data_IF_909215251846
#
_entry.id   IF_909215251846
#
_cell.length_a   1.000
_cell.length_b   1.000
_cell.length_c   1.000
_cell.angle_alpha   90.00
_cell.angle_beta   90.00
_cell.angle_gamma   90.00
#
_symmetry.space_group_name_H-M   'P 1'
#
loop_
_entity.id
_entity.type
_entity.pdbx_description
1 polymer ?
#
# COMPACT_ATOMS: atom_id res chain seq x y z
N UNK A 1 -0.08 -24.52 64.73
CA UNK A 1 -1.80 -24.66 64.63
C UNK A 1 -2.25 -22.69 64.11
N UNK A 2 -2.28 -22.65 63.31
CA UNK A 2 -2.65 -21.35 62.82
C UNK A 2 -2.49 -21.15 61.10
N UNK A 3 -4.28 -21.46 60.59
CA UNK A 3 -5.00 -22.19 59.83
C UNK A 3 -4.56 -20.15 58.80
N UNK A 4 -4.45 -20.76 57.54
CA UNK A 4 -4.64 -19.70 56.55
C UNK A 4 -5.96 -19.51 56.03
N UNK A 5 -6.50 -19.52 56.30
CA UNK A 5 -7.74 -18.60 55.62
C UNK A 5 -8.16 -18.41 54.04
N UNK A 6 -8.66 -18.70 53.23
CA UNK A 6 -9.77 -18.47 52.03
C UNK A 6 -9.40 -17.08 51.37
N UNK A 7 -8.68 -17.30 49.96
CA UNK A 7 -9.59 -16.41 49.03
C UNK A 7 -9.97 -14.94 48.85
N UNK A 8 -9.12 -14.56 48.78
CA UNK A 8 -9.56 -13.06 48.10
C UNK A 8 -9.87 -13.26 46.47
N UNK A 9 -11.38 -13.23 46.49
CA UNK A 9 -11.65 -13.73 45.00
C UNK A 9 -12.27 -11.93 44.63
N UNK A 10 -11.25 -11.42 44.08
CA UNK A 10 -11.98 -9.94 43.70
C UNK A 10 -12.81 -10.09 42.60
N UNK A 11 -13.94 -9.93 42.57
CA UNK A 11 -15.61 -9.58 41.83
C UNK A 11 -14.70 -9.37 40.34
N UNK A 12 -15.02 -9.78 39.34
CA UNK A 12 -14.72 -9.32 37.84
C UNK A 12 -15.86 -7.77 37.74
N UNK A 13 -14.98 -6.62 37.60
CA UNK A 13 -15.75 -5.18 37.19
C UNK A 13 -16.59 -5.52 35.87
N UNK A 14 -17.49 -6.02 35.61
CA UNK A 14 -18.41 -6.25 34.89
C UNK A 14 -18.29 -4.38 33.90
N UNK A 15 -17.44 -4.32 32.76
CA UNK A 15 -17.54 -3.28 32.07
C UNK A 15 -18.72 -3.75 31.11
N UNK A 16 -19.80 -2.71 31.40
CA UNK A 16 -21.07 -2.88 30.81
C UNK A 16 -20.77 -1.96 29.60
N UNK A 17 -21.09 -2.03 28.02
CA UNK A 17 -21.27 -2.00 27.23
C UNK A 17 -22.00 -1.04 26.99
N UNK A 18 -21.16 0.17 26.15
CA UNK A 18 -21.99 1.38 25.93
C UNK A 18 -22.96 1.81 24.85
N UNK A 19 -23.39 2.93 24.29
CA UNK A 19 -24.77 2.68 23.25
C UNK A 19 -23.45 2.06 22.04
N UNK A 20 -24.18 1.63 20.87
CA UNK A 20 -25.33 0.83 21.06
C UNK A 20 -26.34 -0.20 22.14
N UNK A 21 -25.44 -0.88 23.22
CA UNK A 21 -25.65 -2.35 23.24
C UNK A 21 -25.87 -2.23 24.47
N UNK A 22 -26.65 -1.24 24.95
CA UNK A 22 -27.22 -1.10 25.87
C UNK A 22 -28.66 -0.85 25.98
N UNK A 23 -29.48 -1.18 24.71
CA UNK A 23 -30.66 -0.96 24.62
C UNK A 23 -31.84 -1.39 25.22
N UNK A 24 -32.91 -1.03 26.00
CA UNK A 24 -33.37 -1.97 26.87
C UNK A 24 -34.25 -2.26 26.08
N UNK A 25 -34.74 -1.81 25.00
CA UNK A 25 -35.62 -2.82 23.78
C UNK A 25 -35.30 -3.47 23.03
N UNK A 26 -33.61 -4.13 23.14
CA UNK A 26 -33.42 -5.59 22.52
C UNK A 26 -33.66 -6.28 22.61
N UNK A 27 -33.64 -7.59 22.05
CA UNK A 27 -34.25 -8.44 21.78
C UNK A 27 -33.91 -9.85 22.14
N UNK A 28 -32.40 -9.71 22.61
CA UNK A 28 -31.28 -10.56 22.19
C UNK A 28 -30.34 -10.06 23.20
N UNK A 29 -29.40 -11.23 23.80
CA UNK A 29 -28.16 -10.61 25.04
C UNK A 29 -27.38 -11.72 24.07
N UNK A 30 -25.66 -11.18 23.38
CA UNK A 30 -24.93 -11.32 23.20
C UNK A 30 -23.78 -11.77 24.64
N UNK A 31 -23.68 -12.68 25.25
CA UNK A 31 -22.62 -12.95 25.89
C UNK A 31 -21.77 -13.09 25.77
N UNK A 32 -20.57 -12.60 25.71
CA UNK A 32 -18.80 -12.40 25.46
C UNK A 32 -18.20 -13.73 26.21
N UNK A 33 -17.07 -14.51 25.93
CA UNK A 33 -16.25 -14.88 26.94
C UNK A 33 -15.99 -14.67 28.25
N UNK A 34 -15.88 -13.08 28.24
CA UNK A 34 -14.97 -12.74 29.89
C UNK A 34 -16.51 -11.78 29.71
N UNK A 35 -17.10 -12.58 30.21
CA UNK A 35 -18.80 -12.35 30.78
C UNK A 35 -19.42 -10.77 30.58
N UNK A 36 -19.04 -10.01 29.38
CA UNK A 36 -20.11 -9.08 29.32
C UNK A 36 -20.69 -9.20 28.26
N UNK A 37 -22.11 -8.49 28.67
CA UNK A 37 -23.43 -9.01 28.40
C UNK A 37 -24.05 -7.86 26.75
N UNK A 38 -23.99 -7.85 25.83
CA UNK A 38 -24.45 -6.92 24.73
C UNK A 38 -25.69 -7.37 24.59
N UNK A 39 -26.76 -6.17 24.84
CA UNK A 39 -27.86 -5.59 24.63
C UNK A 39 -27.98 -5.71 22.74
N UNK A 40 -29.10 -6.24 21.77
CA UNK A 40 -28.72 -6.32 20.41
C UNK A 40 -29.99 -7.01 19.74
N UNK A 41 -30.52 -6.75 18.91
CA UNK A 41 -31.57 -7.00 18.49
C UNK A 41 -31.68 -7.71 17.22
N UNK A 42 -31.59 -8.91 17.24
CA UNK A 42 -32.22 -10.32 16.47
C UNK A 42 -32.38 -9.60 14.96
N UNK A 43 -33.30 -9.05 14.19
CA UNK A 43 -32.96 -8.55 12.98
C UNK A 43 -32.01 -7.82 12.58
N UNK A 44 -31.14 -6.80 13.42
CA UNK A 44 -30.56 -6.43 12.97
C UNK A 44 -29.21 -7.76 12.42
N UNK A 45 -28.81 -8.44 13.15
CA UNK A 45 -27.98 -9.65 13.12
C UNK A 45 -28.10 -10.44 12.21
N UNK A 46 -29.64 -10.78 12.09
CA UNK A 46 -30.22 -11.84 10.90
C UNK A 46 -30.36 -11.06 9.52
N UNK A 47 -30.37 -10.13 9.27
CA UNK A 47 -30.27 -9.19 8.04
C UNK A 47 -28.75 -9.42 7.46
N UNK A 48 -27.64 -9.76 8.54
CA UNK A 48 -26.05 -8.77 8.10
C UNK A 48 -25.99 -10.27 7.97
N UNK A 49 -25.86 -11.42 8.34
CA UNK A 49 -25.74 -13.09 8.67
C UNK A 49 -26.22 -13.78 8.77
N UNK A 50 -26.70 -14.86 7.71
CA UNK A 50 -27.31 -16.17 7.55
C UNK A 50 -26.93 -16.95 9.32
N UNK A 51 -26.03 -16.96 9.37
CA UNK A 51 -25.48 -17.78 10.61
C UNK A 51 -26.42 -17.54 11.69
N UNK A 52 -26.60 -16.53 12.35
CA UNK A 52 -27.51 -15.53 12.88
C UNK A 52 -28.82 -16.07 12.78
N UNK A 53 -29.21 -15.63 11.83
CA UNK A 53 -30.58 -16.17 10.97
C UNK A 53 -31.30 -17.36 11.08
N UNK A 54 -30.02 -18.55 10.97
CA UNK A 54 -30.16 -20.00 10.94
C UNK A 54 -30.55 -20.16 12.15
N UNK A 55 -29.49 -19.77 13.31
CA UNK A 55 -29.66 -19.71 14.48
C UNK A 55 -30.71 -19.74 15.20
N UNK A 56 -31.22 -18.23 15.03
CA UNK A 56 -32.97 -17.99 15.09
C UNK A 56 -34.29 -18.48 15.24
N UNK A 57 -34.16 -19.83 14.09
CA UNK A 57 -34.60 -20.49 13.53
C UNK A 57 -35.06 -21.78 14.81
N UNK A 58 -34.04 -22.61 15.46
CA UNK A 58 -34.09 -23.51 15.90
C UNK A 58 -34.99 -23.03 17.60
N UNK A 59 -35.77 -24.11 17.23
CA UNK A 59 -36.98 -24.01 18.95
C UNK A 59 -35.66 -23.90 20.26
N UNK A 60 -35.86 -22.65 21.17
CA UNK A 60 -35.53 -22.69 22.30
C UNK A 60 -36.36 -23.65 23.43
N UNK A 61 -35.11 -24.04 24.49
CA UNK A 61 -36.48 -24.68 25.44
C UNK A 61 -37.13 -23.68 26.07
N UNK A 62 -38.19 -24.26 26.53
CA UNK A 62 -39.49 -23.56 26.99
C UNK A 62 -39.38 -23.21 28.32
N UNK A 63 -37.95 -23.07 29.19
CA UNK A 63 -37.82 -22.51 30.61
C UNK A 63 -36.53 -21.38 30.62
N UNK A 64 -36.52 -20.68 29.16
CA UNK A 64 -36.07 -19.70 29.05
C UNK A 64 -35.85 -17.97 29.96
N UNK A 65 -35.07 -17.66 30.41
CA UNK A 65 -35.68 -16.02 30.89
C UNK A 65 -36.42 -14.98 29.84
N UNK A 66 -36.58 -13.76 30.47
CA UNK A 66 -37.93 -12.70 29.71
C UNK A 66 -37.10 -12.39 27.61
N UNK A 67 -35.25 -12.50 27.81
CA UNK A 67 -34.66 -12.63 27.04
C UNK A 67 -33.71 -13.00 26.50
N UNK A 68 -33.80 -13.91 25.61
CA UNK A 68 -32.58 -15.18 24.98
C UNK A 68 -31.46 -14.78 25.18
N UNK A 69 -30.38 -15.86 25.51
CA UNK A 69 -28.85 -15.07 25.79
C UNK A 69 -28.35 -16.03 24.68
N UNK A 70 -27.53 -15.60 24.10
CA UNK A 70 -26.79 -16.68 23.34
C UNK A 70 -24.87 -16.41 24.15
N UNK A 71 -24.10 -17.41 24.00
CA UNK A 71 -22.85 -16.96 24.58
C UNK A 71 -21.67 -17.09 23.34
N UNK A 72 -21.24 -16.65 23.46
CA UNK A 72 -19.44 -16.12 22.31
C UNK A 72 -18.53 -16.32 22.96
N UNK A 73 -17.87 -16.48 21.85
CA UNK A 73 -16.28 -17.42 22.19
C UNK A 73 -15.36 -16.23 21.86
N UNK A 74 -15.80 -14.86 21.55
CA UNK A 74 -15.15 -13.58 21.52
C UNK A 74 -14.75 -12.95 22.58
N UNK A 75 -13.89 -12.15 22.91
CA UNK A 75 -13.85 -11.26 24.33
C UNK A 75 -14.65 -9.99 23.77
N UNK A 76 -15.06 -8.87 25.11
CA UNK A 76 -16.20 -8.36 25.04
C UNK A 76 -15.10 -6.90 23.80
N UNK A 77 -14.31 -6.71 23.82
CA UNK A 77 -13.61 -5.89 22.72
C UNK A 77 -13.81 -5.79 21.56
N UNK A 78 -13.78 -7.56 21.22
CA UNK A 78 -13.73 -7.89 20.09
C UNK A 78 -14.74 -7.93 19.62
N UNK A 79 -15.41 -8.36 19.91
CA UNK A 79 -17.25 -8.40 20.08
C UNK A 79 -18.23 -7.18 19.79
N UNK A 80 -17.53 -5.82 20.68
CA UNK A 80 -18.41 -4.69 20.55
C UNK A 80 -17.29 -3.78 19.60
N UNK A 81 -16.00 -4.51 18.44
CA UNK A 81 -16.00 -3.65 17.67
C UNK A 81 -16.65 -4.28 16.21
N UNK A 82 -16.91 -6.02 16.34
CA UNK A 82 -17.04 -6.71 15.34
C UNK A 82 -19.09 -5.74 15.29
N UNK A 83 -19.57 -5.53 16.33
CA UNK A 83 -21.12 -5.33 16.19
C UNK A 83 -21.19 -3.98 15.92
N UNK A 84 -20.15 -2.87 16.42
CA UNK A 84 -20.30 -1.52 15.56
C UNK A 84 -20.14 -1.61 13.75
N UNK A 85 -19.35 -2.75 13.24
CA UNK A 85 -19.74 -2.46 11.93
C UNK A 85 -21.20 -2.93 11.29
N UNK A 86 -22.03 -3.77 12.63
CA UNK A 86 -23.10 -4.08 12.39
C UNK A 86 -24.45 -3.08 12.66
N UNK A 87 -24.34 -2.10 13.09
CA UNK A 87 -24.92 -1.30 14.02
C UNK A 87 -25.13 -0.20 13.03
N UNK A 88 -26.56 0.41 12.83
CA UNK A 88 -26.33 1.80 12.18
C UNK A 88 -26.33 3.23 12.90
N UNK A 89 -25.15 3.69 12.94
CA UNK A 89 -25.07 5.39 13.89
C UNK A 89 -23.90 4.81 14.98
N UNK A 90 -23.78 3.66 14.93
CA UNK A 90 -22.33 3.01 15.54
C UNK A 90 -21.12 3.24 14.52
N UNK A 91 -20.12 3.96 14.90
CA UNK A 91 -19.09 4.17 13.97
C UNK A 91 -18.10 2.97 14.37
N UNK A 92 -17.73 2.17 13.67
CA UNK A 92 -16.80 1.65 13.40
C UNK A 92 -15.15 1.64 14.16
N UNK A 93 -14.77 1.06 15.46
CA UNK A 93 -13.58 1.55 16.41
C UNK A 93 -12.30 0.48 15.88
N UNK A 94 -11.56 1.25 15.09
CA UNK A 94 -10.29 0.26 14.49
C UNK A 94 -8.95 1.29 13.98
N UNK A 95 -7.97 0.89 15.27
CA UNK A 95 -7.07 1.60 15.29
C UNK A 95 -6.16 1.30 14.49
N UNK A 96 -5.94 -0.32 13.89
CA UNK A 96 -4.60 -0.90 13.65
C UNK A 96 -5.71 -1.52 11.77
N UNK A 97 -4.59 -2.22 10.93
CA UNK A 97 -5.26 -2.91 10.38
C UNK A 97 -4.56 -4.33 10.58
N UNK A 98 -4.11 -4.71 11.32
CA UNK A 98 -4.15 -5.66 12.36
C UNK A 98 -5.78 -6.31 12.86
N UNK A 99 -5.97 -5.54 13.56
CA UNK A 99 -7.32 -5.48 14.37
C UNK A 99 -8.03 -4.98 13.67
N UNK A 100 -8.52 -4.56 12.15
CA UNK A 100 -9.18 -4.61 11.30
C UNK A 100 -9.23 -6.06 10.68
N UNK A 101 -8.23 -6.92 10.81
CA UNK A 101 -8.42 -8.26 9.92
C UNK A 101 -9.01 -9.02 11.13
N UNK A 102 -8.55 -9.20 12.06
CA UNK A 102 -9.26 -10.15 13.02
C UNK A 102 -10.27 -9.46 13.60
N UNK A 103 -11.16 -8.66 13.42
CA UNK A 103 -12.37 -7.98 13.18
C UNK A 103 -13.26 -8.64 11.74
N UNK A 104 -12.78 -8.72 10.85
CA UNK A 104 -13.07 -9.04 9.81
C UNK A 104 -13.02 -10.72 9.42
N UNK A 105 -12.25 -11.35 10.00
CA UNK A 105 -12.00 -13.02 10.49
C UNK A 105 -13.48 -13.22 11.25
N UNK A 106 -14.00 -12.51 12.54
CA UNK A 106 -15.03 -12.64 13.27
C UNK A 106 -16.30 -13.01 12.25
N UNK A 107 -16.15 -11.01 11.41
CA UNK A 107 -17.09 -10.58 10.46
C UNK A 107 -17.73 -11.82 9.66
N UNK A 108 -16.68 -12.13 8.53
CA UNK A 108 -16.56 -12.78 7.36
C UNK A 108 -16.41 -14.33 7.28
N UNK A 109 -15.71 -14.72 8.20
CA UNK A 109 -15.42 -16.56 8.11
C UNK A 109 -16.15 -17.24 9.50
N UNK A 110 -16.45 -15.94 10.37
CA UNK A 110 -17.36 -17.21 11.24
C UNK A 110 -18.85 -16.91 11.04
N UNK A 111 -19.46 -15.45 10.89
CA UNK A 111 -20.34 -15.04 10.94
C UNK A 111 -21.10 -15.03 9.66
N UNK A 112 -20.35 -15.21 8.65
CA UNK A 112 -21.01 -14.66 6.87
C UNK A 112 -21.43 -13.69 6.74
N UNK A 113 -20.81 -12.70 7.18
CA UNK A 113 -21.26 -11.08 7.22
C UNK A 113 -21.02 -10.07 6.09
N UNK A 114 -21.88 -10.64 4.32
CA UNK A 114 -20.98 -10.20 3.48
C UNK A 114 -21.32 -9.06 3.01
N UNK A 115 -22.48 -8.57 3.86
CA UNK A 115 -22.92 -7.18 3.50
C UNK A 115 -21.79 -6.01 4.21
N UNK A 116 -21.06 -6.14 5.15
CA UNK A 116 -19.98 -5.36 5.91
C UNK A 116 -18.61 -4.92 4.77
N UNK A 117 -18.87 -5.78 3.65
CA UNK A 117 -17.45 -5.82 3.09
C UNK A 117 -17.10 -4.14 2.22
N UNK A 118 -18.20 -3.51 1.68
CA UNK A 118 -18.22 -2.02 1.51
C UNK A 118 -17.72 -1.31 2.78
N UNK A 119 -18.20 -1.58 3.27
CA UNK A 119 -17.52 -0.13 4.96
C UNK A 119 -16.42 -0.58 5.34
N UNK A 120 -15.69 -1.84 5.03
CA UNK A 120 -14.49 -2.71 5.60
C UNK A 120 -13.42 -2.25 4.42
N UNK A 121 -13.89 -1.76 2.85
CA UNK A 121 -12.99 -1.63 1.92
C UNK A 121 -12.97 -0.06 1.96
N UNK A 122 -14.28 0.97 2.38
CA UNK A 122 -14.09 2.10 2.54
C UNK A 122 -12.87 2.38 3.51
N UNK A 123 -12.69 1.69 4.68
CA UNK A 123 -11.88 1.84 5.80
C UNK A 123 -10.65 1.77 5.48
N UNK A 124 -10.15 0.45 4.93
CA UNK A 124 -8.63 0.54 4.26
C UNK A 124 -8.75 1.47 2.88
N UNK A 125 -9.22 1.61 2.43
CA UNK A 125 -8.83 3.08 1.29
C UNK A 125 -8.79 4.55 1.87
N UNK A 126 -9.07 4.61 3.55
CA UNK A 126 -8.42 6.14 4.08
C UNK A 126 -6.99 5.49 4.73
N UNK A 127 -6.60 4.16 4.23
CA UNK A 127 -5.51 3.93 5.08
C UNK A 127 -4.02 3.39 4.00
N UNK A 128 -4.79 3.92 2.35
CA UNK A 128 -3.66 3.77 1.46
C UNK A 128 -2.59 4.29 1.53
N UNK A 129 -2.73 5.73 2.19
CA UNK A 129 -1.44 6.54 2.12
C UNK A 129 -0.47 6.37 3.11
N UNK A 130 -0.90 6.14 4.60
CA UNK A 130 -0.20 6.00 5.42
C UNK A 130 0.45 4.72 5.46
N UNK A 131 -0.25 3.42 5.77
CA UNK A 131 0.08 2.25 5.16
C UNK A 131 0.01 1.39 4.16
N UNK A 132 0.60 1.83 2.61
CA UNK A 132 0.49 1.34 1.46
C UNK A 132 0.41 -0.04 1.42
N UNK A 133 1.42 -0.53 2.26
CA UNK A 133 1.78 -1.97 2.61
C UNK A 133 1.04 -2.97 3.48
N UNK A 134 0.66 -2.45 3.97
CA UNK A 134 -0.32 -2.82 5.04
C UNK A 134 -1.74 -3.27 4.66
N UNK A 135 -2.09 -2.28 3.71
CA UNK A 135 -3.60 -2.04 2.79
C UNK A 135 -3.50 -2.83 1.83
N UNK A 136 -2.16 -2.86 0.98
CA UNK A 136 -2.03 -4.45 0.16
C UNK A 136 -1.96 -5.50 0.66
N UNK A 137 -1.71 -5.58 2.23
CA UNK A 137 -1.94 -6.92 2.79
C UNK A 137 -3.00 -7.69 3.03
N UNK A 138 -3.56 -6.65 3.75
CA UNK A 138 -5.37 -6.88 4.06
C UNK A 138 -5.92 -6.88 2.57
N UNK A 139 -5.96 -6.03 1.43
CA UNK A 139 -6.81 -6.50 0.66
C UNK A 139 -6.10 -7.79 0.04
N UNK A 140 -5.41 -8.19 0.06
CA UNK A 140 -5.21 -9.40 -0.83
C UNK A 140 -5.10 -10.84 0.21
N UNK A 141 -5.43 -10.21 1.31
CA UNK A 141 -5.70 -11.45 2.41
C UNK A 141 -7.82 -12.01 1.99
N UNK A 142 -8.27 -11.41 1.95
CA UNK A 142 -10.00 -10.77 1.48
C UNK A 142 -10.55 -11.17 -0.06
N UNK A 143 -9.22 -10.89 -0.80
CA UNK A 143 -9.49 -11.13 -2.25
C UNK A 143 -9.95 -9.80 -3.10
N UNK A 144 -9.95 -9.18 -2.74
CA UNK A 144 -10.08 -7.61 -2.77
C UNK A 144 -9.00 -6.87 -4.19
N UNK A 145 -9.38 -7.61 -5.05
CA UNK A 145 -8.08 -7.96 -6.28
C UNK A 145 -7.77 -6.20 -6.97
N UNK A 146 -8.77 -5.35 -6.76
CA UNK A 146 -9.42 -3.66 -7.15
C UNK A 146 -8.34 -3.15 -6.13
N UNK A 147 -8.76 -3.02 -5.07
CA UNK A 147 -8.25 -2.42 -3.90
C UNK A 147 -6.38 -2.55 -4.12
N UNK A 148 -5.89 -4.14 -3.93
CA UNK A 148 -4.51 -4.43 -4.01
C UNK A 148 -4.11 -3.87 -4.98
N UNK A 149 -4.53 -4.06 -5.82
CA UNK A 149 -4.20 -3.49 -7.48
C UNK A 149 -3.50 -1.19 -7.00
N UNK A 150 -4.74 -1.17 -6.78
CA UNK A 150 -4.45 0.20 -6.10
C UNK A 150 -3.36 0.85 -4.90
N UNK A 151 -3.35 -0.52 -3.78
CA UNK A 151 -2.58 -0.53 -2.56
C UNK A 151 -1.06 -0.57 -3.42
N UNK A 152 -0.81 -1.95 -3.85
CA UNK A 152 0.47 -2.16 -5.12
C UNK A 152 1.26 -1.07 -5.63
N UNK A 153 0.11 -0.43 -6.07
CA UNK A 153 0.26 0.63 -6.76
C UNK A 153 0.98 2.24 -5.98
N UNK A 154 0.69 2.47 -4.67
CA UNK A 154 1.02 3.21 -4.00
C UNK A 154 2.54 2.74 -2.83
N UNK A 155 2.32 1.34 -3.05
CA UNK A 155 3.61 0.77 -2.86
C UNK A 155 5.00 0.95 -3.60
N UNK A 156 4.90 1.71 -4.82
CA UNK A 156 5.41 1.90 -5.82
C UNK A 156 6.39 3.39 -5.38
N UNK A 157 5.74 4.26 -3.65
CA UNK A 157 6.08 5.19 -3.13
C UNK A 157 7.37 4.39 -2.56
N UNK A 158 7.56 3.11 -1.88
CA UNK A 158 7.90 2.93 -0.97
C UNK A 158 9.76 2.00 -1.35
N UNK A 159 10.73 2.32 -0.68
CA UNK A 159 11.79 1.69 -0.84
C UNK A 159 11.78 0.47 -0.59
N UNK A 160 10.69 -0.36 -1.16
CA UNK A 160 10.53 -2.07 -0.75
C UNK A 160 11.58 -2.95 -1.11
N UNK A 161 12.66 -2.58 -1.62
CA UNK A 161 14.37 -3.11 -1.43
C UNK A 161 15.40 -3.06 -0.63
N UNK A 162 14.96 -2.03 0.54
CA UNK A 162 16.28 -1.08 0.72
C UNK A 162 16.45 -2.21 1.79
N UNK A 163 18.08 -2.10 2.04
CA UNK A 163 18.19 -3.14 3.35
C UNK A 163 17.37 -2.32 4.83
N UNK A 164 17.09 -3.16 5.33
CA UNK A 164 16.18 -2.52 6.69
C UNK A 164 14.89 -1.68 6.51
N UNK A 165 14.27 -2.56 5.18
CA UNK A 165 12.72 -1.46 5.15
C UNK A 165 12.15 -2.07 6.41
N UNK A 166 10.95 -1.40 6.96
CA UNK A 166 10.61 -2.08 7.92
C UNK A 166 9.31 -2.59 7.51
N UNK A 167 9.38 -4.04 8.70
CA UNK A 167 8.00 -4.84 8.05
C UNK A 167 6.89 -4.28 8.82
N UNK A 168 5.59 -4.64 7.80
CA UNK A 168 4.46 -4.25 8.46
C UNK A 168 4.29 -5.41 9.13
N UNK A 169 3.25 -5.69 10.36
CA UNK A 169 2.20 -6.62 10.74
C UNK A 169 1.34 -7.72 9.95
N UNK A 170 0.96 -6.71 9.31
CA UNK A 170 -0.01 -7.18 8.28
C UNK A 170 0.85 -8.43 7.15
N UNK A 171 1.35 -8.15 7.20
CA UNK A 171 2.48 -9.25 5.88
C UNK A 171 2.44 -10.93 6.88
N UNK A 172 1.95 -11.30 7.63
CA UNK A 172 1.96 -11.92 8.28
C UNK A 172 0.56 -12.87 7.45
N UNK A 173 -0.45 -11.97 7.30
CA UNK A 173 -1.44 -12.77 6.50
C UNK A 173 -1.73 -13.05 4.94
N UNK A 174 -0.18 -12.92 4.24
CA UNK A 174 -0.37 -12.93 2.91
C UNK A 174 0.96 -13.88 3.00
N UNK A 175 0.57 -14.97 1.52
CA UNK A 175 1.66 -15.80 1.21
C UNK A 175 3.03 -15.63 0.72
N UNK A 176 4.29 -16.28 0.56
CA UNK A 176 5.47 -15.37 0.55
C UNK A 176 5.33 -15.32 -1.51
N UNK A 177 4.10 -16.14 -1.49
CA UNK A 177 3.90 -16.16 -3.42
C UNK A 177 3.58 -14.52 -3.85
N UNK A 178 2.50 -14.14 -2.80
CA UNK A 178 1.63 -12.69 -3.03
C UNK A 178 2.61 -11.90 -2.63
N UNK A 179 3.92 -11.50 -1.89
CA UNK A 179 4.70 -10.78 -1.26
C UNK A 179 5.61 -10.48 -3.22
N UNK A 180 5.74 -11.97 -3.24
CA UNK A 180 7.08 -12.19 -4.24
C UNK A 180 6.05 -11.49 -6.05
N UNK A 181 5.11 -11.44 -5.62
CA UNK A 181 4.05 -11.10 -6.83
C UNK A 181 4.25 -9.06 -6.85
N UNK A 182 4.28 -8.86 -5.91
CA UNK A 182 4.61 -7.14 -5.37
C UNK A 182 6.05 -7.02 -6.03
N UNK A 183 6.55 -7.25 -5.13
CA UNK A 183 8.11 -7.26 -5.71
C UNK A 183 8.38 -7.12 -7.24
N UNK A 184 7.79 -8.16 -7.67
CA UNK A 184 8.02 -8.48 -9.16
C UNK A 184 7.54 -7.16 -10.01
N UNK A 185 6.26 -6.82 -9.77
CA UNK A 185 5.71 -5.96 -10.02
C UNK A 185 6.38 -4.55 -9.98
N UNK A 186 6.66 -4.58 -8.89
CA UNK A 186 7.55 -2.72 -8.22
C UNK A 186 9.04 -3.07 -9.33
N UNK A 187 9.40 -4.52 -9.16
CA UNK A 187 10.62 -4.62 -10.49
C UNK A 187 10.25 -4.00 -11.67
N UNK A 188 9.48 -4.42 -11.86
CA UNK A 188 8.90 -4.21 -13.79
C UNK A 188 8.97 -2.71 -13.90
N UNK A 189 8.17 -1.78 -12.63
CA UNK A 189 8.27 -0.95 -12.48
C UNK A 189 9.42 0.04 -12.06
N UNK A 190 10.61 -0.19 -11.59
CA UNK A 190 11.54 -0.13 -11.65
C UNK A 190 12.34 0.06 -12.60
N UNK A 191 12.26 -0.65 -13.02
CA UNK A 191 13.06 -0.52 -14.66
C UNK A 191 12.36 -0.12 -15.61
N UNK A 192 11.21 -0.02 -15.81
CA UNK A 192 10.63 0.71 -17.10
C UNK A 192 11.00 1.87 -16.94
N UNK A 193 11.13 3.07 -15.29
CA UNK A 193 11.27 4.02 -15.14
C UNK A 193 12.64 4.18 -15.02
N UNK A 194 13.51 3.73 -14.74
CA UNK A 194 14.78 3.66 -15.14
C UNK A 194 15.14 3.75 -16.44
N UNK A 195 14.66 2.86 -17.55
CA UNK A 195 14.41 2.96 -19.44
C UNK A 195 14.40 4.30 -20.06
N UNK A 196 13.08 4.60 -19.20
CA UNK A 196 12.58 5.99 -19.33
C UNK A 196 13.55 7.37 -19.02
N UNK A 197 14.68 7.07 -18.36
CA UNK A 197 16.03 8.48 -18.06
C UNK A 197 16.76 7.97 -18.94
N UNK A 198 16.57 6.96 -20.00
CA UNK A 198 17.70 6.84 -20.90
C UNK A 198 17.49 7.87 -22.20
N UNK A 199 18.56 8.52 -22.72
CA UNK A 199 18.48 9.36 -24.09
C UNK A 199 17.59 9.51 -25.27
N UNK A 200 17.46 8.39 -25.17
CA UNK A 200 17.14 7.91 -26.50
C UNK A 200 15.49 8.34 -27.30
N UNK A 201 14.75 9.35 -26.31
CA UNK A 201 13.58 9.83 -26.55
C UNK A 201 13.86 11.32 -26.11
N UNK A 202 14.67 11.95 -26.16
CA UNK A 202 14.84 13.31 -25.73
C UNK A 202 14.73 14.09 -26.69
N UNK A 203 13.53 15.57 -26.54
CA UNK A 203 13.22 16.29 -27.70
C UNK A 203 14.14 16.94 -28.58
N UNK A 204 14.30 16.69 -29.63
CA UNK A 204 15.48 17.89 -30.55
C UNK A 204 15.95 18.83 -29.58
N UNK A 205 15.23 19.86 -28.96
CA UNK A 205 15.68 20.98 -28.66
C UNK A 205 16.67 20.65 -26.84
N UNK A 206 16.53 19.24 -26.64
CA UNK A 206 17.66 18.45 -25.91
C UNK A 206 18.37 17.85 -25.77
N UNK A 207 18.32 17.33 -26.93
CA UNK A 207 19.58 17.09 -27.72
C UNK A 207 20.48 17.79 -28.09
N UNK A 208 20.21 19.05 -28.67
CA UNK A 208 21.16 20.00 -29.40
C UNK A 208 21.86 20.91 -27.58
N UNK A 209 20.73 20.88 -26.51
CA UNK A 209 21.50 21.12 -25.72
C UNK A 209 22.53 19.85 -25.06
N UNK A 210 22.00 18.63 -24.79
CA UNK A 210 22.90 18.18 -24.58
C UNK A 210 24.31 17.88 -25.42
N UNK A 211 24.18 17.75 -26.72
CA UNK A 211 25.19 17.98 -27.42
C UNK A 211 26.42 18.88 -27.09
N UNK A 212 25.99 20.27 -26.97
CA UNK A 212 26.12 21.31 -26.30
C UNK A 212 27.46 21.29 -25.24
N UNK A 213 26.49 20.07 -24.40
CA UNK A 213 27.12 20.04 -22.95
C UNK A 213 28.50 18.56 -23.01
N UNK A 214 27.93 17.77 -23.70
CA UNK A 214 28.75 16.28 -23.71
C UNK A 214 29.58 16.45 -25.17
N UNK A 215 29.91 17.75 -26.42
CA UNK A 215 31.09 17.43 -27.20
C UNK A 215 31.47 18.34 -26.84
N UNK A 216 31.06 19.96 -26.67
CA UNK A 216 31.83 21.06 -27.03
C UNK A 216 31.78 21.53 -25.48
N UNK A 217 32.19 21.12 -24.59
CA UNK A 217 32.29 21.41 -23.43
C UNK A 217 33.58 20.94 -23.10
N UNK A 218 34.34 21.98 -22.28
CA UNK A 218 35.74 21.45 -21.74
C UNK A 218 35.85 21.14 -20.38
N UNK A 219 35.01 20.81 -19.70
CA UNK A 219 34.92 20.25 -18.43
C UNK A 219 35.56 18.87 -18.02
N UNK A 220 36.07 18.24 -17.41
CA UNK A 220 36.21 16.93 -17.29
C UNK A 220 35.35 15.75 -17.50
N UNK A 221 35.47 15.29 -18.18
CA UNK A 221 34.48 14.46 -18.91
C UNK A 221 34.70 13.17 -18.27
N UNK A 222 33.48 12.23 -18.06
CA UNK A 222 33.25 10.73 -17.37
C UNK A 222 33.05 10.02 -18.59
N UNK A 223 33.41 8.82 -18.84
CA UNK A 223 32.93 7.99 -19.65
C UNK A 223 31.72 7.19 -18.66
N UNK A 224 30.38 7.73 -19.39
CA UNK A 224 29.37 7.10 -18.80
C UNK A 224 28.94 5.62 -19.76
N UNK A 225 28.63 4.79 -19.18
CA UNK A 225 28.31 3.28 -20.07
C UNK A 225 26.42 3.84 -19.65
N UNK A 226 25.87 4.33 -21.02
CA UNK A 226 24.80 4.21 -20.94
C UNK A 226 24.18 3.27 -21.39
N UNK A 227 23.33 1.85 -21.02
CA UNK A 227 22.42 1.12 -21.50
C UNK A 227 21.11 1.47 -21.89
N UNK A 228 21.54 2.25 -23.77
CA UNK A 228 20.39 2.64 -23.94
C UNK A 228 19.38 1.48 -24.67
N UNK A 229 17.62 1.67 -24.68
CA UNK A 229 17.36 0.82 -25.92
C UNK A 229 17.37 1.90 -26.90
N UNK A 230 17.57 0.83 -28.39
CA UNK A 230 17.42 1.36 -29.45
C UNK A 230 16.97 0.37 -30.09
N UNK A 231 15.93 1.32 -30.70
CA UNK A 231 14.84 0.71 -31.60
C UNK A 231 15.42 0.19 -32.63
N UNK A 232 16.13 -1.41 -33.04
CA UNK A 232 16.81 -1.48 -34.28
C UNK A 232 15.57 -2.29 -35.35
N UNK A 233 15.06 -1.31 -36.60
CA UNK A 233 14.10 -1.89 -37.56
C UNK A 233 15.40 -2.68 -38.07
N UNK A 234 15.23 -4.58 -38.24
CA UNK A 234 15.89 -5.39 -38.95
C UNK A 234 15.14 -5.57 -40.76
N UNK A 235 15.99 -5.05 -41.53
CA UNK A 235 15.36 -4.57 -42.90
C UNK A 235 15.24 -5.94 -43.63
N UNK A 236 14.88 -6.79 -42.90
CA UNK A 236 14.53 -8.44 -43.30
C UNK A 236 13.57 -8.91 -42.91
N UNK A 237 12.80 -8.52 -42.03
CA UNK A 237 11.72 -9.01 -41.34
C UNK A 237 11.19 -7.66 -40.72
N UNK A 238 9.96 -7.33 -40.47
CA UNK A 238 9.30 -6.00 -39.91
C UNK A 238 9.53 -6.25 -38.87
N UNK A 239 10.26 -7.40 -38.30
CA UNK A 239 9.45 -6.77 -36.46
C UNK A 239 10.20 -5.81 -35.95
N UNK A 240 10.19 -4.71 -35.27
CA UNK A 240 10.56 -3.87 -34.42
C UNK A 240 11.40 -4.86 -33.41
N UNK A 241 12.51 -4.74 -32.80
CA UNK A 241 13.04 -6.01 -32.39
C UNK A 241 13.52 -4.87 -31.08
N UNK A 242 13.70 -4.30 -30.11
CA UNK A 242 14.41 -3.50 -28.92
C UNK A 242 15.54 -4.11 -28.63
N UNK A 243 16.92 -3.47 -28.77
CA UNK A 243 18.17 -4.36 -28.39
C UNK A 243 18.87 -3.14 -27.58
N UNK A 244 19.21 -3.60 -26.22
CA UNK A 244 20.34 -2.66 -25.48
C UNK A 244 21.36 -2.85 -26.56
N UNK A 245 21.67 -0.89 -26.77
CA UNK A 245 22.91 -0.61 -27.27
C UNK A 245 23.56 -0.06 -26.28
N UNK A 246 24.80 -0.52 -25.88
CA UNK A 246 25.90 0.35 -25.44
C UNK A 246 25.82 1.15 -26.07
N UNK A 247 26.11 2.69 -25.62
CA UNK A 247 26.46 3.56 -26.70
C UNK A 247 27.55 4.31 -25.50
N UNK A 248 28.61 4.35 -25.42
CA UNK A 248 29.65 5.17 -25.41
C UNK A 248 29.70 6.75 -25.31
N UNK A 249 29.48 7.03 -24.30
CA UNK A 249 29.53 9.01 -24.29
C UNK A 249 30.26 9.12 -23.27
N UNK A 250 30.89 10.62 -23.43
CA UNK A 250 31.27 11.40 -22.45
C UNK A 250 30.52 12.38 -22.25
N UNK A 251 29.92 12.47 -21.07
CA UNK A 251 29.21 13.38 -20.10
C UNK A 251 30.57 14.38 -19.16
N UNK A 252 29.84 15.48 -18.58
CA UNK A 252 30.42 16.34 -17.51
C UNK A 252 29.91 14.88 -16.18
N UNK A 253 30.87 15.58 -15.10
CA UNK A 253 31.24 14.07 -14.34
C UNK A 253 29.76 14.47 -14.00
N UNK A 254 29.54 15.81 -13.16
CA UNK A 254 28.31 16.17 -12.42
C UNK A 254 26.88 15.71 -13.06
N UNK A 255 26.94 15.55 -14.25
CA UNK A 255 25.52 15.39 -15.05
C UNK A 255 25.37 13.35 -15.23
N UNK A 256 26.65 12.76 -15.11
CA UNK A 256 26.93 11.30 -14.83
C UNK A 256 26.40 11.61 -13.25
N UNK A 257 27.46 12.11 -12.60
CA UNK A 257 26.47 12.30 -11.31
C UNK A 257 25.41 11.88 -11.18
N UNK A 258 24.28 12.74 -11.16
CA UNK A 258 22.81 13.00 -11.20
C UNK A 258 22.47 12.18 -11.72
N UNK A 259 22.59 12.13 -13.03
CA UNK A 259 21.82 10.61 -14.21
C UNK A 259 21.37 9.48 -13.02
N UNK A 260 22.99 8.87 -12.45
CA UNK A 260 23.24 7.80 -11.67
C UNK A 260 22.35 7.99 -10.48
N UNK A 261 22.35 9.14 -9.46
CA UNK A 261 21.56 9.25 -8.85
C UNK A 261 19.81 9.30 -8.70
N UNK A 262 19.78 10.03 -10.17
CA UNK A 262 18.13 9.51 -10.82
C UNK A 262 17.53 8.26 -10.84
N UNK A 263 18.28 7.31 -11.20
CA UNK A 263 18.38 6.19 -11.98
C UNK A 263 17.84 5.59 -10.34
N UNK A 264 19.07 5.82 -9.25
CA UNK A 264 18.84 4.86 -8.28
C UNK A 264 17.68 5.27 -7.44
N UNK A 265 17.34 6.70 -7.52
CA UNK A 265 16.03 7.12 -6.83
C UNK A 265 14.80 6.51 -7.35
N UNK A 266 15.07 6.78 -9.06
CA UNK A 266 13.62 5.87 -9.38
C UNK A 266 13.70 4.14 -9.33
N UNK A 267 14.94 3.62 -9.08
CA UNK A 267 14.97 2.43 -8.79
C UNK A 267 14.45 2.13 -7.47
N UNK A 268 14.72 2.69 -6.57
CA UNK A 268 13.81 2.28 -5.19
C UNK A 268 13.02 3.00 -5.13
N UNK A 269 12.09 3.91 -5.23
CA UNK A 269 10.81 4.25 -5.37
C UNK A 269 10.42 4.91 -6.50
N UNK A 270 9.42 4.28 -8.12
CA UNK A 270 9.56 4.35 -9.21
C UNK A 270 8.29 5.63 -9.43
N UNK A 271 7.73 5.84 -8.64
CA UNK A 271 6.46 6.87 -8.21
C UNK A 271 6.56 7.65 -7.05
N UNK A 272 7.04 7.31 -6.43
CA UNK A 272 7.36 8.39 -4.93
C UNK A 272 7.89 9.89 -5.51
N UNK A 273 7.31 10.94 -6.04
CA UNK A 273 7.21 12.50 -6.28
C UNK A 273 8.42 12.28 -5.83
N UNK A 274 9.32 12.59 -7.27
CA UNK A 274 11.06 13.28 -6.77
C UNK A 274 11.06 14.11 -5.93
N UNK A 275 11.58 14.20 -4.62
CA UNK A 275 11.38 15.47 -4.15
C UNK A 275 11.90 16.35 -4.92
N UNK A 276 11.36 17.29 -5.96
CA UNK A 276 11.57 18.35 -7.01
C UNK A 276 12.83 18.81 -6.28
N UNK A 277 12.27 19.37 -4.98
CA UNK A 277 13.19 20.70 -3.92
C UNK A 277 15.31 19.89 -3.93
N UNK A 278 14.83 18.72 -3.61
CA UNK A 278 16.29 17.73 -2.94
C UNK A 278 17.21 17.64 -4.37
N UNK A 279 16.50 17.25 -5.91
CA UNK A 279 16.78 16.86 -7.00
C UNK A 279 17.55 18.07 -7.49
N UNK A 280 16.15 19.08 -7.76
CA UNK A 280 16.43 20.52 -8.11
C UNK A 280 17.90 20.64 -7.02
N UNK A 281 17.64 21.05 -6.22
CA UNK A 281 19.03 21.42 -5.09
C UNK A 281 20.83 20.84 -5.23
N UNK A 282 20.75 19.32 -5.89
CA UNK A 282 22.12 18.71 -6.28
C UNK A 282 22.47 19.14 -7.31
N UNK A 283 21.15 19.05 -8.52
CA UNK A 283 21.61 19.76 -9.87
C UNK A 283 22.58 20.77 -9.51
N UNK A 284 21.75 21.94 -9.16
CA UNK A 284 22.23 23.19 -8.68
C UNK A 284 23.47 23.02 -8.40
N UNK A 285 24.03 22.29 -6.97
CA UNK A 285 25.32 21.97 -6.35
C UNK A 285 25.88 21.84 -8.01
N UNK A 286 25.84 20.47 -7.99
CA UNK A 286 27.02 19.57 -8.65
C UNK A 286 27.49 20.86 -10.45
N UNK A 287 26.20 21.50 -10.83
CA UNK A 287 26.30 22.48 -12.06
C UNK A 287 27.17 23.35 -12.16
N UNK A 288 26.71 24.40 -11.09
CA UNK A 288 27.56 25.32 -10.52
C UNK A 288 28.57 25.50 -10.17
N UNK A 289 28.99 24.33 -9.32
CA UNK A 289 30.39 23.71 -9.21
C UNK A 289 31.81 23.66 -10.33
N UNK A 290 31.17 23.33 -11.24
CA UNK A 290 31.87 22.95 -12.56
C UNK A 290 32.84 24.58 -13.32
N UNK A 291 32.32 25.81 -12.69
CA UNK A 291 33.08 27.16 -13.11
C UNK A 291 32.80 27.03 -15.47
N UNK A 292 31.92 26.25 -15.44
CA UNK A 292 31.66 26.51 -17.09
C UNK A 292 30.20 26.71 -17.64
N UNK A 293 30.54 27.85 -18.26
CA UNK A 293 28.97 28.72 -18.38
C UNK A 293 27.90 27.72 -19.03
N UNK A 294 28.84 26.97 -20.12
CA UNK A 294 27.85 25.48 -20.57
C UNK A 294 27.00 24.96 -19.60
N UNK A 295 27.93 24.27 -18.76
CA UNK A 295 27.58 23.60 -17.38
C UNK A 295 26.03 24.03 -16.75
N UNK A 296 26.55 25.44 -16.08
CA UNK A 296 25.87 26.32 -15.74
C UNK A 296 24.43 26.48 -16.15
N UNK A 297 24.21 26.36 -17.40
CA UNK A 297 23.44 27.10 -18.21
C UNK A 297 22.97 25.74 -18.31
N UNK A 298 23.32 24.51 -18.47
CA UNK A 298 22.48 23.11 -18.33
C UNK A 298 21.77 22.68 -16.94
N UNK A 299 22.77 22.70 -15.51
CA UNK A 299 22.41 22.86 -14.63
C UNK A 299 21.13 23.59 -14.59
N UNK A 300 20.76 24.94 -15.05
CA UNK A 300 19.62 25.37 -14.97
C UNK A 300 18.33 25.27 -15.43
N UNK A 301 18.45 24.64 -17.00
CA UNK A 301 17.91 24.04 -17.59
C UNK A 301 17.69 22.33 -17.08
N UNK A 302 18.17 21.78 -17.01
CA UNK A 302 17.64 20.56 -16.89
C UNK A 302 17.10 20.05 -15.32
N UNK A 303 16.71 20.42 -14.32
CA UNK A 303 15.62 20.99 -13.79
C UNK A 303 14.07 21.13 -14.29
N UNK A 304 14.12 22.02 -15.57
CA UNK A 304 12.70 21.99 -16.21
C UNK A 304 12.65 21.09 -17.22
N UNK A 305 13.60 20.85 -17.85
CA UNK A 305 12.94 19.36 -18.35
C UNK A 305 12.61 18.23 -17.51
N UNK A 306 13.47 17.89 -16.72
CA UNK A 306 12.92 16.71 -15.20
C UNK A 306 11.49 17.10 -14.99
N UNK A 307 11.53 17.65 -14.80
CA UNK A 307 9.79 18.18 -14.25
C UNK A 307 8.59 17.60 -15.03
N UNK A 308 8.76 18.39 -16.36
CA UNK A 308 7.87 19.28 -17.27
C UNK A 308 8.00 17.64 -18.23
N UNK A 309 9.13 17.19 -18.62
CA UNK A 309 9.16 16.24 -19.56
C UNK A 309 9.31 14.75 -19.05
N UNK A 310 9.99 14.80 -18.30
CA UNK A 310 10.62 13.21 -18.10
C UNK A 310 9.93 12.76 -16.97
N UNK A 311 9.46 13.33 -15.93
CA UNK A 311 8.36 12.72 -14.89
C UNK A 311 7.19 12.38 -15.46
N UNK A 312 6.52 13.19 -16.47
CA UNK A 312 5.11 12.81 -16.69
C UNK A 312 5.34 11.71 -17.68
N UNK A 313 6.80 11.08 -18.50
CA UNK A 313 7.20 10.56 -19.26
C UNK A 313 7.13 9.06 -18.57
N UNK A 314 7.71 9.09 -17.47
CA UNK A 314 8.08 7.60 -16.63
C UNK A 314 6.77 7.84 -16.15
N UNK A 315 5.94 8.69 -15.03
CA UNK A 315 4.53 8.39 -14.78
C UNK A 315 3.39 7.89 -15.70
N UNK A 316 3.88 7.87 -17.13
CA UNK A 316 2.81 6.97 -18.29
C UNK A 316 3.25 6.03 -18.45
N UNK A 317 4.89 5.68 -18.22
CA UNK A 317 5.20 4.37 -19.13
C UNK A 317 4.82 3.67 -17.68
N UNK A 318 5.63 3.98 -16.89
CA UNK A 318 5.05 3.10 -15.29
C UNK A 318 3.13 2.79 -14.94
N UNK A 319 2.30 3.37 -15.33
CA UNK A 319 0.91 3.71 -15.28
C UNK A 319 0.00 2.70 -16.21
N UNK A 320 0.95 2.09 -17.38
CA UNK A 320 0.66 0.97 -18.43
C UNK A 320 0.85 -0.17 -17.97
N UNK A 321 1.55 -0.29 -17.17
CA UNK A 321 2.04 -1.80 -16.07
C UNK A 321 0.92 -1.87 -15.03
N UNK A 322 0.09 -2.90 -15.21
CA UNK A 322 -0.67 -3.58 -14.54
C UNK A 322 -0.64 -4.22 -13.41
N UNK A 323 -0.91 -4.34 -12.34
CA UNK A 323 -0.53 -5.31 -10.84
C UNK A 323 -2.11 -6.37 -11.34
N UNK A 324 -1.77 -7.33 -11.29
CA UNK A 324 -2.36 -8.48 -10.97
C UNK A 324 -1.78 -9.90 -10.17
N UNK A 325 -2.81 -10.20 -9.20
CA UNK A 325 -2.39 -11.15 -8.32
C UNK A 325 -2.73 -12.53 -9.16
N UNK A 326 -2.00 -13.45 -9.11
CA UNK A 326 -1.66 -15.10 -9.62
C UNK A 326 -1.85 -15.27 -8.22
N UNK A 327 -3.47 -16.03 -8.79
CA UNK A 327 -3.56 -17.14 -7.19
C UNK A 327 -3.42 -18.41 -7.45
#
# INVERSE_FOLDING_TARGET
MTSTNLSDRTAPTILTPGPPFCDPAADLILRSSDDIEFHVHRVVLSLLSPVFQDMFTFPQPASEPEIPEVGMSESGDALDRALRFCYPGAEPSVETLAQLCEILDILLHKYDMQSIVPVAKLYLTQHLDTNPLGSFAVAARYNWDELASVAAKKCLGLPLRAPNFPTVDELRYVSGKTYDSLLQYHNRCAETARLAIGFHWLPPLFDSFLKAVTTECQCKQYHVEFSMLKLIVQRRNDHRVWNWIRTDGRVPVWLGEYLHKLQDSVFATPLCALDEDELLAEVFMLGFESKCSRCQTAASLLPIYVTTQLWPKIKEDVDRIKFALEF
#
